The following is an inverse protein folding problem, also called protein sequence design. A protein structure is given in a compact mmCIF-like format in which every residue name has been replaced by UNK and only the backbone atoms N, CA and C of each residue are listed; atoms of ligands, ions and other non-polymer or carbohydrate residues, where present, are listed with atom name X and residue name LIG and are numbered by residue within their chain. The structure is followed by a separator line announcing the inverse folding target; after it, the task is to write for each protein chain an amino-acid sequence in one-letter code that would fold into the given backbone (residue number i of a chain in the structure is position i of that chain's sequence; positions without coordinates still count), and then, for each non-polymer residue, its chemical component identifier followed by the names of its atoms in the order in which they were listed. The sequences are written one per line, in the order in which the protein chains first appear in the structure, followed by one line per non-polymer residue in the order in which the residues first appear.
data_IF_728561312800
#
_entry.id   IF_728561312800
#
_cell.length_a   1.000
_cell.length_b   1.000
_cell.length_c   1.000
_cell.angle_alpha   90.00
_cell.angle_beta   90.00
_cell.angle_gamma   90.00
#
_symmetry.space_group_name_H-M   'P 1'
#
loop_
_entity.id
_entity.type
_entity.pdbx_description
1 polymer ?
#
# COMPACT_ATOMS: atom_id res chain seq x y z
N UNK A 1 14.64 3.79 -10.93
CA UNK A 1 15.18 4.02 -11.68
C UNK A 1 14.35 5.12 -12.68
N UNK A 2 14.49 6.10 -13.23
CA UNK A 2 13.97 7.05 -14.06
C UNK A 2 14.09 6.70 -14.75
N UNK A 3 14.13 6.00 -15.73
CA UNK A 3 14.24 5.19 -17.44
C UNK A 3 13.15 4.25 -17.49
N UNK A 4 12.62 3.73 -16.82
CA UNK A 4 11.43 2.76 -16.28
C UNK A 4 11.96 1.03 -17.15
N UNK A 5 13.10 1.31 -16.17
CA UNK A 5 13.53 0.02 -16.11
C UNK A 5 13.57 -0.80 -15.00
N UNK A 6 13.72 -1.45 -14.27
CA UNK A 6 13.76 -2.15 -12.99
C UNK A 6 15.06 -2.85 -12.58
N UNK A 7 15.88 -3.05 -11.87
CA UNK A 7 17.01 -3.55 -11.70
C UNK A 7 17.33 -5.26 -12.11
N UNK A 8 15.89 -5.65 -12.18
CA UNK A 8 15.60 -6.99 -12.41
C UNK A 8 15.64 -7.21 -13.94
N UNK A 9 16.14 -5.98 -14.68
CA UNK A 9 16.29 -5.59 -16.56
C UNK A 9 14.80 -6.17 -17.53
N UNK A 10 13.79 -6.43 -16.64
CA UNK A 10 12.42 -6.73 -17.38
C UNK A 10 11.90 -5.59 -17.56
N UNK A 11 11.04 -5.74 -18.71
CA UNK A 11 9.99 -4.56 -18.91
C UNK A 11 9.00 -4.01 -17.64
N UNK A 12 8.30 -2.93 -17.78
CA UNK A 12 7.51 -2.25 -16.43
C UNK A 12 6.60 -3.34 -16.47
N UNK A 13 6.22 -3.33 -15.41
CA UNK A 13 4.72 -4.21 -14.95
C UNK A 13 3.67 -3.51 -16.14
N UNK A 14 2.28 -3.59 -16.42
CA UNK A 14 1.12 -3.34 -16.54
C UNK A 14 0.55 -2.85 -15.80
N UNK A 15 -0.77 -2.21 -16.26
CA UNK A 15 -1.45 -1.42 -15.32
C UNK A 15 -2.16 -2.41 -14.70
N UNK A 16 -2.67 -3.31 -15.48
CA UNK A 16 -3.40 -4.83 -14.96
C UNK A 16 -2.52 -5.58 -13.67
N UNK A 17 -1.26 -5.33 -14.21
CA UNK A 17 -0.16 -6.32 -13.96
C UNK A 17 -0.06 -5.84 -11.91
N UNK A 18 -0.12 -4.16 -12.07
CA UNK A 18 0.25 -3.46 -11.00
C UNK A 18 -1.05 -3.65 -10.36
N UNK A 19 -2.33 -3.27 -10.54
CA UNK A 19 -3.62 -3.64 -10.22
C UNK A 19 -3.64 -5.06 -9.60
N UNK A 20 -3.11 -6.34 -10.10
CA UNK A 20 -3.45 -7.55 -9.16
C UNK A 20 -2.49 -7.61 -8.57
N UNK A 21 -1.05 -7.03 -8.54
CA UNK A 21 -0.41 -7.00 -7.52
C UNK A 21 -0.84 -6.16 -6.45
N UNK A 22 -1.15 -4.87 -6.49
CA UNK A 22 -1.57 -4.24 -5.12
C UNK A 22 -2.93 -5.02 -4.86
N UNK A 23 -3.68 -5.11 -4.91
CA UNK A 23 -4.93 -6.39 -4.80
C UNK A 23 -4.86 -7.41 -4.07
N UNK A 24 -3.49 -8.44 -4.05
CA UNK A 24 -3.17 -9.05 -3.41
C UNK A 24 -2.35 -8.56 -2.02
N UNK A 25 -1.71 -7.72 -2.40
CA UNK A 25 -0.56 -7.31 -1.18
C UNK A 25 -1.71 -6.38 0.06
N UNK A 26 -3.42 -5.62 -0.81
CA UNK A 26 -4.04 -5.54 0.41
C UNK A 26 -4.89 -6.82 1.52
N UNK A 27 -4.89 -7.86 0.25
CA UNK A 27 -5.27 -9.03 0.81
C UNK A 27 -4.59 -9.64 1.75
N UNK A 28 -2.93 -9.54 0.83
CA UNK A 28 -2.42 -10.19 2.28
C UNK A 28 -2.32 -9.15 3.72
N UNK A 29 -2.34 -8.10 3.64
CA UNK A 29 -2.66 -7.15 4.66
C UNK A 29 -3.72 -7.33 5.85
N UNK A 30 -4.97 -7.43 5.58
CA UNK A 30 -6.25 -7.88 5.82
C UNK A 30 -6.17 -9.27 6.52
N UNK A 31 -4.97 -10.34 6.12
CA UNK A 31 -4.79 -11.48 6.93
C UNK A 31 -3.98 -11.12 8.15
N UNK A 32 -2.76 -10.38 7.83
CA UNK A 32 -1.87 -10.30 8.59
C UNK A 32 -2.23 -9.33 9.57
N UNK A 33 -3.11 -8.19 10.04
CA UNK A 33 -3.26 -7.29 10.90
C UNK A 33 -3.70 -8.09 12.06
N UNK A 34 -4.98 -8.86 11.87
CA UNK A 34 -5.61 -9.67 12.90
C UNK A 34 -4.69 -10.32 13.76
N UNK A 35 -3.56 -10.62 13.58
CA UNK A 35 -2.58 -11.43 14.29
C UNK A 35 -1.82 -10.39 14.96
N UNK A 36 -1.87 -9.48 14.74
CA UNK A 36 -0.96 -8.48 16.16
C UNK A 36 -1.64 -8.49 17.11
N UNK A 37 -0.97 -8.33 17.86
CA UNK A 37 -2.12 -8.73 19.68
C UNK A 37 -2.05 -7.13 19.64
N UNK A 38 -3.16 -7.08 20.52
CA UNK A 38 -3.70 -5.57 20.71
C UNK A 38 -2.66 -4.75 21.58
N UNK A 39 -2.32 -5.23 22.49
CA UNK A 39 -1.17 -4.72 23.36
C UNK A 39 0.10 -4.08 22.78
N UNK A 40 0.34 -4.55 21.09
CA UNK A 40 1.57 -4.39 21.04
C UNK A 40 1.24 -3.13 19.63
N UNK A 41 0.20 -2.82 19.56
CA UNK A 41 -0.30 -1.97 18.49
C UNK A 41 0.30 -0.34 18.92
N UNK A 42 0.47 -0.04 19.83
CA UNK A 42 0.93 1.20 20.23
C UNK A 42 2.54 1.18 20.47
N UNK A 43 3.36 0.05 19.91
CA UNK A 43 4.86 -0.21 19.66
C UNK A 43 5.22 0.73 18.40
N UNK A 44 6.48 1.32 18.52
CA UNK A 44 6.37 1.97 17.38
C UNK A 44 7.58 1.26 16.49
N UNK A 45 7.76 1.02 14.97
CA UNK A 45 8.55 0.79 13.76
C UNK A 45 9.82 1.01 14.21
N UNK A 46 10.67 0.13 14.26
CA UNK A 46 12.32 0.09 14.08
C UNK A 46 12.53 1.49 13.51
N UNK A 47 13.19 2.34 14.31
CA UNK A 47 13.78 3.91 13.57
C UNK A 47 12.97 4.83 12.64
N UNK A 48 11.45 4.61 13.07
CA UNK A 48 10.25 5.21 12.46
C UNK A 48 9.74 6.05 13.51
N UNK A 49 8.85 7.36 13.49
CA UNK A 49 8.22 7.77 14.12
C UNK A 49 6.76 7.32 14.18
N UNK A 50 6.51 6.22 14.28
CA UNK A 50 5.34 5.64 13.45
C UNK A 50 4.98 4.32 14.31
N UNK A 51 3.98 4.23 15.42
CA UNK A 51 3.12 3.11 15.54
C UNK A 51 3.16 1.89 14.63
N UNK A 52 3.05 0.53 15.48
CA UNK A 52 2.43 -0.69 14.32
C UNK A 52 0.74 -0.05 14.07
N UNK A 53 0.07 0.98 14.84
CA UNK A 53 -1.52 0.52 14.27
C UNK A 53 -1.17 1.70 13.30
N UNK A 54 -0.21 2.23 13.10
CA UNK A 54 -0.27 3.68 12.24
C UNK A 54 0.13 3.05 10.77
N UNK A 55 1.21 2.21 11.03
CA UNK A 55 1.55 1.45 9.63
C UNK A 55 0.35 0.75 9.05
N UNK A 56 -0.52 0.07 10.21
CA UNK A 56 -1.54 -1.20 9.45
C UNK A 56 -2.80 0.38 8.79
N UNK A 57 -2.75 1.25 8.89
CA UNK A 57 -3.20 2.19 8.75
C UNK A 57 -3.28 2.90 7.14
N UNK A 58 -1.56 3.20 7.32
CA UNK A 58 -0.65 3.75 6.36
C UNK A 58 -1.34 3.22 5.37
N UNK A 59 -0.40 1.86 5.25
CA UNK A 59 -0.36 0.64 3.69
C UNK A 59 -1.84 0.92 3.44
N UNK A 60 -3.12 1.36 3.75
CA UNK A 60 -4.53 1.48 2.92
C UNK A 60 -4.63 2.50 2.49
N UNK A 61 -4.17 3.81 3.31
CA UNK A 61 -3.97 5.01 3.08
C UNK A 61 -3.32 5.57 1.81
N UNK A 62 -2.34 5.33 1.85
CA UNK A 62 -1.56 5.31 0.07
C UNK A 62 -2.29 4.57 -0.68
N UNK A 63 -3.57 3.65 -0.68
CA UNK A 63 -3.99 3.03 -2.15
C UNK A 63 -5.44 4.09 -1.77
N UNK A 64 -6.02 4.32 -1.14
CA UNK A 64 -6.81 5.39 -0.84
C UNK A 64 -6.89 7.00 -1.63
N UNK A 65 -5.22 7.51 -1.33
CA UNK A 65 -4.61 8.37 -1.98
C UNK A 65 -4.84 8.20 -3.49
N UNK A 66 -4.10 7.33 -3.77
CA UNK A 66 -4.11 6.72 -5.49
C UNK A 66 -5.47 7.01 -6.06
N UNK A 67 -6.87 6.45 -5.55
CA UNK A 67 -7.88 6.31 -6.09
C UNK A 67 -8.08 8.31 -5.85
N UNK A 68 -8.62 8.62 -5.09
CA UNK A 68 -8.57 9.57 -4.73
C UNK A 68 -8.06 10.49 -6.27
N UNK A 69 -6.63 10.68 -5.84
CA UNK A 69 -6.22 11.54 -7.26
C UNK A 69 -6.40 11.26 -8.99
N UNK A 70 -7.15 9.84 -8.77
CA UNK A 70 -7.80 9.51 -10.50
C UNK A 70 -8.57 10.22 -10.07
N UNK A 71 -9.36 10.33 -9.13
CA UNK A 71 -11.07 11.00 -8.96
C UNK A 71 -10.97 12.22 -9.06
N UNK A 72 -9.85 12.91 -8.68
CA UNK A 72 -9.98 14.93 -9.12
C UNK A 72 -9.08 15.04 -8.10
N UNK A 73 -8.47 14.50 -6.22
CA UNK A 73 -8.67 15.08 -5.14
C UNK A 73 -7.10 14.90 -5.54
N UNK A 74 -5.93 16.02 -5.84
CA UNK A 74 -4.94 16.04 -5.58
C UNK A 74 -3.95 14.90 -4.20
N UNK A 75 -3.28 14.04 -5.09
CA UNK A 75 -2.06 13.91 -3.84
C UNK A 75 -1.26 15.05 -3.07
N UNK A 76 -1.81 15.13 -1.64
CA UNK A 76 -0.86 15.96 -0.98
C UNK A 76 -0.09 14.72 0.42
N UNK A 77 1.43 15.57 0.39
CA UNK A 77 2.03 14.48 1.35
C UNK A 77 1.25 14.48 2.83
N UNK A 78 0.33 15.48 3.33
CA UNK A 78 -0.46 15.57 4.75
C UNK A 78 -0.84 14.52 4.96
N UNK A 79 -1.05 13.67 3.49
CA UNK A 79 -1.48 12.59 3.71
C UNK A 79 -1.32 11.24 3.90
N UNK A 80 0.12 11.24 3.55
CA UNK A 80 0.72 10.16 4.41
C UNK A 80 1.17 10.27 5.95
N UNK A 81 0.69 11.46 6.09
CA UNK A 81 1.20 11.72 7.94
C UNK A 81 -0.09 11.28 9.08
N UNK A 82 -1.69 11.31 8.13
CA UNK A 82 -2.66 10.56 8.91
C UNK A 82 -2.43 9.55 9.57
N UNK A 83 -2.78 9.62 11.15
CA UNK A 83 -3.19 8.31 11.80
C UNK A 83 -4.51 8.09 11.80
N UNK A 84 -4.88 6.72 12.11
CA UNK A 84 -6.36 6.09 12.63
C UNK A 84 -6.45 7.02 14.38
N UNK A 85 -7.59 6.52 14.37
CA UNK A 85 -7.76 6.84 15.74
C UNK A 85 -7.26 6.00 17.10
N UNK A 86 -6.38 7.06 17.84
CA UNK A 86 -4.96 6.58 18.96
C UNK A 86 -5.96 4.90 19.74
N UNK A 87 -7.27 4.75 19.59
CA UNK A 87 -7.77 3.45 20.31
C UNK A 87 -8.32 2.71 18.82
N UNK A 88 -8.08 2.84 17.94
CA UNK A 88 -8.21 1.74 16.54
C UNK A 88 -8.13 0.29 16.96
N UNK A 89 -8.66 -0.51 16.88
CA UNK A 89 -8.84 -1.74 16.95
C UNK A 89 -7.90 -2.33 15.73
N UNK A 90 -7.86 -4.13 15.99
CA UNK A 90 -7.38 -4.67 14.54
C UNK A 90 -8.36 -4.82 13.63
N UNK A 91 -9.97 -5.07 14.50
CA UNK A 91 -10.69 -5.29 13.48
C UNK A 91 -11.30 -4.14 12.61
N UNK A 92 -11.44 -2.52 13.59
CA UNK A 92 -11.35 -1.36 12.83
C UNK A 92 -10.55 -1.25 11.56
N UNK A 93 -9.45 -1.18 11.98
CA UNK A 93 -7.98 -0.96 10.50
C UNK A 93 -8.40 -2.45 9.72
N UNK A 94 -8.92 -3.07 10.17
CA UNK A 94 -9.69 -4.23 8.89
C UNK A 94 -10.85 -3.73 8.12
N UNK A 95 -11.61 -3.08 8.89
CA UNK A 95 -12.78 -2.58 8.20
C UNK A 95 -12.23 -1.53 7.48
N UNK A 96 -11.59 -0.64 7.77
CA UNK A 96 -10.85 0.12 6.76
C UNK A 96 -10.45 -0.26 5.66
N UNK A 97 -9.26 -1.10 6.05
CA UNK A 97 -8.22 -1.88 4.74
C UNK A 97 -9.40 -2.51 3.55
N UNK A 98 -10.50 -3.00 4.31
CA UNK A 98 -11.48 -3.63 3.66
C UNK A 98 -12.39 -2.53 2.10
N UNK A 99 -13.04 -1.36 3.15
CA UNK A 99 -13.74 -0.81 2.67
C UNK A 99 -12.34 0.30 1.28
N UNK A 100 -11.16 0.62 1.25
CA UNK A 100 -10.39 0.53 0.98
C UNK A 100 -10.18 0.03 -0.37
N UNK A 101 -10.33 -1.60 0.01
CA UNK A 101 -9.90 -2.36 -1.25
C UNK A 101 -11.31 -2.10 -2.18
N UNK A 102 -12.52 -2.38 -1.58
CA UNK A 102 -13.35 -2.61 -2.39
C UNK A 102 -13.95 -0.92 -3.35
N UNK A 103 -13.68 -0.10 -2.55
CA UNK A 103 -13.12 1.45 -3.59
C UNK A 103 -11.99 1.41 -4.90
N UNK A 104 -10.89 0.50 -4.24
CA UNK A 104 -10.22 0.20 -5.70
C UNK A 104 -10.29 -0.80 -6.66
N UNK A 105 -11.20 -1.86 -6.09
CA UNK A 105 -12.14 -2.53 -7.08
C UNK A 105 -12.89 -1.92 -7.95
N UNK A 106 -13.52 -0.70 -7.12
CA UNK A 106 -14.75 -0.33 -7.72
C UNK A 106 -14.00 0.91 -9.04
N UNK A 107 -13.10 1.20 -8.35
CA UNK A 107 -12.06 1.98 -9.68
C UNK A 107 -11.51 0.97 -10.37
N UNK A 108 -11.04 0.18 -10.66
CA UNK A 108 -10.92 -0.66 -11.43
C UNK A 108 -11.83 -0.91 -12.46
N UNK A 109 -13.22 -1.08 -12.31
CA UNK A 109 -14.21 -1.29 -12.93
C UNK A 109 -14.75 0.06 -13.91
N UNK A 110 -14.67 1.02 -13.07
CA UNK A 110 -14.83 2.31 -13.51
C UNK A 110 -13.94 3.58 -14.26
N UNK A 111 -12.85 3.27 -14.04
CA UNK A 111 -11.44 4.04 -14.54
C UNK A 111 -11.33 3.50 -15.66
N UNK A 112 -10.77 4.64 -16.77
CA UNK A 112 -10.39 4.51 -18.18
C UNK A 112 -9.16 3.63 -18.14
N UNK A 113 -8.41 3.75 -16.86
CA UNK A 113 -7.54 2.87 -16.94
C UNK A 113 -5.88 3.72 -17.75
N UNK A 114 -6.10 4.71 -18.43
CA UNK A 114 -5.23 5.36 -19.21
C UNK A 114 -3.85 5.19 -18.62
N UNK A 115 -2.77 4.74 -19.01
CA UNK A 115 -1.33 4.52 -18.35
C UNK A 115 -0.90 5.97 -18.09
N UNK A 116 -1.15 6.93 -19.10
CA UNK A 116 -0.51 8.06 -19.24
C UNK A 116 -1.18 9.26 -19.21
N UNK A 117 -2.76 9.37 -18.22
CA UNK A 117 -3.34 10.12 -18.11
C UNK A 117 -2.39 11.09 -16.74
N UNK A 118 -2.47 12.04 -16.61
CA UNK A 118 -1.76 13.18 -15.54
C UNK A 118 -2.47 12.96 -14.37
N UNK A 119 -1.97 12.85 -13.19
CA UNK A 119 -2.41 12.90 -11.74
C UNK A 119 -1.45 14.16 -11.34
N UNK A 120 -2.39 14.78 -10.77
CA UNK A 120 -1.95 16.21 -9.74
C UNK A 120 -1.15 15.38 -8.05
N UNK A 121 0.27 15.70 -7.92
CA UNK A 121 0.46 15.24 -6.54
C UNK A 121 1.63 16.40 -6.01
N UNK A 122 1.85 16.33 -4.83
CA UNK A 122 3.02 17.00 -3.94
C UNK A 122 3.88 17.45 -4.24
N UNK A 123 4.39 16.15 -5.36
CA UNK A 123 5.65 16.36 -6.37
C UNK A 123 5.52 16.73 -7.22
N UNK A 124 4.91 17.03 -8.20
CA UNK A 124 4.50 17.58 -9.35
C UNK A 124 3.29 16.54 -10.08
N UNK A 125 3.02 16.88 -11.47
CA UNK A 125 2.09 15.68 -12.33
C UNK A 125 2.97 14.60 -12.98
N UNK A 126 2.32 13.19 -12.37
CA UNK A 126 2.78 12.06 -12.26
C UNK A 126 1.46 11.64 -13.56
N UNK A 127 2.18 10.32 -14.57
CA UNK A 127 1.34 9.59 -15.04
C UNK A 127 0.26 8.39 -13.87
N UNK A 128 -0.77 8.10 -14.89
CA UNK A 128 -1.38 7.01 -13.53
C UNK A 128 -0.52 5.87 -13.58
N UNK A 129 0.23 5.75 -14.72
CA UNK A 129 0.98 3.90 -14.97
C UNK A 129 2.07 4.43 -13.56
N UNK A 130 2.79 5.62 -13.63
CA UNK A 130 3.72 6.19 -12.32
C UNK A 130 3.22 6.14 -11.45
N UNK A 131 2.13 6.67 -11.09
CA UNK A 131 1.64 6.41 -9.55
C UNK A 131 0.98 5.47 -9.08
N UNK A 132 0.42 4.66 -9.79
CA UNK A 132 0.37 3.53 -9.73
C UNK A 132 1.25 2.44 -9.21
N UNK A 133 2.73 2.42 -9.83
CA UNK A 133 3.50 1.85 -9.42
C UNK A 133 4.43 1.78 -8.26
N UNK A 134 4.30 3.35 -8.28
CA UNK A 134 5.21 3.89 -7.02
C UNK A 134 3.76 3.23 -5.72
N UNK A 135 2.98 3.63 -5.76
CA UNK A 135 1.73 3.15 -4.98
C UNK A 135 1.73 1.85 -4.58
N UNK A 136 1.42 0.87 -5.73
CA UNK A 136 1.72 -0.68 -5.48
C UNK A 136 3.45 -1.00 -4.60
N UNK A 137 4.04 -0.69 -5.15
CA UNK A 137 5.72 -0.63 -4.66
C UNK A 137 5.43 -0.62 -3.09
N UNK A 138 4.69 1.13 -2.49
CA UNK A 138 4.89 1.51 -1.25
C UNK A 138 4.31 0.43 -0.85
N UNK A 139 2.64 0.00 -1.21
CA UNK A 139 2.52 -0.95 -0.44
C UNK A 139 2.63 -1.98 0.23
N UNK A 140 3.29 -2.47 -0.94
CA UNK A 140 4.23 -3.95 -0.78
C UNK A 140 5.20 -3.85 0.15
N UNK A 141 5.86 -3.15 0.10
CA UNK A 141 7.14 -2.49 1.44
C UNK A 141 6.56 -2.56 2.74
N UNK A 142 5.23 -1.64 2.94
CA UNK A 142 4.91 -1.60 3.92
C UNK A 142 3.77 -3.00 4.46
N UNK A 143 3.94 -3.94 3.50
CA UNK A 143 3.10 -5.09 4.01
C UNK A 143 4.55 -6.07 4.42
N UNK A 144 5.56 -5.64 3.69
CA UNK A 144 7.18 -6.84 4.00
C UNK A 144 7.12 -6.30 5.73
N UNK A 145 7.00 -5.07 6.05
CA UNK A 145 7.55 -4.07 7.02
C UNK A 145 6.88 -5.21 8.20
N UNK A 146 4.98 -4.86 7.73
CA UNK A 146 4.24 -5.61 8.68
C UNK A 146 4.30 -7.30 9.07
N UNK A 147 4.85 -7.95 8.34
CA UNK A 147 5.60 -9.27 8.37
C UNK A 147 6.66 -9.39 8.73
N UNK A 148 7.89 -8.40 9.01
CA UNK A 148 8.54 -8.37 9.89
C UNK A 148 8.49 -8.47 11.01
N UNK A 149 7.51 -7.27 11.61
CA UNK A 149 6.91 -7.12 12.76
C UNK A 149 6.47 -8.56 13.83
N UNK A 150 5.34 -8.48 12.68
CA UNK A 150 4.93 -9.74 13.77
C UNK A 150 5.83 -11.07 13.56
N UNK A 151 7.23 -11.27 12.81
CA UNK A 151 8.52 -12.17 13.66
C UNK A 151 8.75 -11.67 14.39
N UNK A 152 9.53 -9.91 14.67
CA UNK A 152 10.09 -9.48 16.03
C UNK A 152 8.84 -9.92 16.91
N UNK A 153 7.40 -10.00 17.59
CA UNK A 153 6.96 -10.09 17.94
C UNK A 153 6.44 -11.67 18.50
N UNK A 154 7.18 -12.35 17.89
CA UNK A 154 7.02 -13.78 17.90
C UNK A 154 5.47 -14.92 17.50
N UNK A 155 5.00 -13.75 16.69
CA UNK A 155 3.90 -14.11 15.76
C UNK A 155 3.58 -15.26 14.88
N UNK A 156 3.45 -16.10 14.44
CA UNK A 156 3.10 -17.08 13.42
C UNK A 156 2.93 -16.59 12.39
N UNK A 157 3.44 -16.74 10.61
CA UNK A 157 2.32 -16.34 9.96
C UNK A 157 2.85 -17.30 9.22
N UNK A 158 1.77 -17.22 7.59
CA UNK A 158 2.15 -18.13 6.29
C UNK A 158 3.12 -17.82 5.33
N UNK A 159 3.82 -16.63 5.83
CA UNK A 159 4.16 -16.02 4.84
C UNK A 159 4.11 -15.72 3.18
N UNK A 160 2.62 -15.07 3.27
CA UNK A 160 1.86 -15.01 2.05
C UNK A 160 2.67 -14.67 1.08
N UNK A 161 3.73 -13.42 0.73
CA UNK A 161 4.47 -13.08 0.13
C UNK A 161 5.71 -13.77 -0.06
N UNK A 162 6.54 -13.86 -1.10
CA UNK A 162 7.69 -14.17 -1.65
C UNK A 162 8.02 -13.23 -2.41
N UNK A 163 9.28 -13.34 -2.97
CA UNK A 163 10.39 -12.51 -3.41
C UNK A 163 9.76 -12.02 -5.11
N UNK A 164 9.48 -13.33 -5.63
CA UNK A 164 8.31 -13.37 -6.90
C UNK A 164 7.28 -11.98 -6.79
N UNK A 165 6.66 -12.04 -5.58
CA UNK A 165 5.73 -10.87 -5.80
C UNK A 165 6.18 -9.65 -5.73
N UNK A 166 7.28 -9.21 -5.66
CA UNK A 166 7.90 -8.11 -5.56
C UNK A 166 8.50 -7.74 -6.82
N UNK A 167 9.04 -8.91 -8.08
CA UNK A 167 9.81 -8.85 -8.98
C UNK A 167 8.83 -7.33 -9.87
N UNK A 168 10.09 -6.91 -10.92
CA UNK A 168 9.78 -5.77 -11.60
C UNK A 168 9.08 -4.55 -11.24
N UNK A 169 9.32 -4.30 -9.53
CA UNK A 169 8.81 -3.09 -9.01
C UNK A 169 9.77 -2.41 -9.00
N UNK A 170 9.97 -0.77 -8.78
CA UNK A 170 11.29 -0.23 -8.88
C UNK A 170 11.62 -0.38 -6.88
N UNK A 171 13.13 -0.50 -6.71
CA UNK A 171 12.98 -0.61 -5.38
C UNK A 171 13.72 0.52 -4.73
#
# INVERSE_FOLDING_TARGET
DFLGLNEDGGPQLSVQELHDRLDKYMGVALELIPLMPADRLTKHVPGRPRSYRALAFHLFRVVDAFVGADRGTPLLQAMFREEPSANATTGELVSYGTEVRRSFDEWWRTSDRAPKKSLETYYGPQSLHELLERTTWHCGQHVRQYMMLLEKEGVSHHRPLVATDFARLPM
#
